data_IF_912998997233
#
_entry.id   IF_912998997233
#
_cell.length_a   1.000
_cell.length_b   1.000
_cell.length_c   1.000
_cell.angle_alpha   90.00
_cell.angle_beta   90.00
_cell.angle_gamma   90.00
#
_symmetry.space_group_name_H-M   'P 1'
#
loop_
_entity.id
_entity.type
_entity.pdbx_description
1 polymer ?
#
# COMPACT_ATOMS: atom_id res chain seq x y z
N UNK A 1 6.10 22.25 21.04
CA UNK A 1 6.45 21.76 20.24
C UNK A 1 5.39 21.75 19.20
N UNK A 2 4.97 21.94 18.04
CA UNK A 2 3.33 21.55 17.20
C UNK A 2 4.13 20.66 16.35
N UNK A 3 3.55 19.69 16.62
CA UNK A 3 3.88 18.29 15.50
C UNK A 3 2.59 18.26 14.65
N UNK A 4 2.05 18.64 13.69
CA UNK A 4 1.23 18.47 12.22
C UNK A 4 1.87 17.13 11.45
N UNK A 5 1.40 15.60 12.01
CA UNK A 5 1.98 14.87 10.95
C UNK A 5 0.33 14.90 10.01
N UNK A 6 0.48 14.22 9.10
CA UNK A 6 -0.67 14.02 7.83
C UNK A 6 -1.14 12.84 7.93
N UNK A 7 -2.26 12.90 9.33
CA UNK A 7 -2.57 11.33 9.32
C UNK A 7 -3.21 10.59 8.16
N UNK A 8 -2.54 9.64 8.14
CA UNK A 8 -2.42 8.65 7.13
C UNK A 8 -2.39 8.87 5.67
N UNK A 9 -1.36 10.15 5.53
CA UNK A 9 -1.49 10.64 3.94
C UNK A 9 -1.03 9.60 3.13
N UNK A 10 -0.01 8.78 3.13
CA UNK A 10 0.57 7.98 2.10
C UNK A 10 -0.90 6.84 1.70
N UNK A 11 -1.83 6.61 2.50
CA UNK A 11 -3.46 5.96 2.18
C UNK A 11 -4.10 6.65 1.36
N UNK A 12 -3.90 7.60 1.94
CA UNK A 12 -4.99 8.78 1.20
C UNK A 12 -4.56 9.27 -0.17
N UNK A 13 -3.19 9.56 -0.46
CA UNK A 13 -2.91 9.51 -1.84
C UNK A 13 -2.78 7.89 -2.62
N UNK A 14 -2.58 6.87 -2.06
CA UNK A 14 -2.36 5.46 -2.84
C UNK A 14 -4.70 5.64 -3.18
N UNK A 15 -5.29 5.98 -2.25
CA UNK A 15 -6.67 5.86 -2.45
C UNK A 15 -7.02 6.87 -3.78
N UNK A 16 -6.31 7.61 -3.79
CA UNK A 16 -6.66 8.78 -5.03
C UNK A 16 -5.41 8.56 -6.24
N UNK A 17 -4.20 7.64 -6.40
CA UNK A 17 -3.57 7.37 -7.08
C UNK A 17 -4.41 5.84 -8.13
N UNK A 18 -4.91 5.32 -7.17
CA UNK A 18 -5.53 4.00 -7.28
C UNK A 18 -7.00 4.26 -7.75
N UNK A 19 -7.51 5.04 -7.08
CA UNK A 19 -9.31 5.39 -8.03
C UNK A 19 -10.39 4.97 -7.19
N UNK A 20 -9.70 4.65 -5.88
CA UNK A 20 -10.74 3.86 -4.67
C UNK A 20 -11.69 4.32 -4.02
N UNK A 21 -13.13 4.32 -4.76
CA UNK A 21 -13.94 5.12 -4.00
C UNK A 21 -14.20 5.15 -2.55
N UNK A 22 -13.87 3.84 -2.16
CA UNK A 22 -14.58 3.14 -0.66
C UNK A 22 -13.38 3.25 0.18
N UNK A 23 -12.26 3.71 -0.38
CA UNK A 23 -10.87 4.39 0.69
C UNK A 23 -11.36 5.74 1.17
N UNK A 24 -11.45 6.30 -0.25
CA UNK A 24 -11.81 8.27 -0.26
C UNK A 24 -13.40 8.17 0.48
N UNK A 25 -14.18 7.39 0.42
CA UNK A 25 -14.91 7.90 0.94
C UNK A 25 -14.79 7.19 3.02
N UNK A 26 -14.52 6.23 2.90
CA UNK A 26 -13.77 6.27 4.62
C UNK A 26 -12.81 7.44 5.20
N UNK A 27 -12.49 7.64 4.55
CA UNK A 27 -11.10 8.42 4.68
C UNK A 27 -12.15 9.75 4.75
N UNK A 28 -12.93 10.21 3.69
CA UNK A 28 -13.74 11.73 3.92
C UNK A 28 -15.03 11.78 5.37
N UNK A 29 -15.44 10.35 5.81
CA UNK A 29 -16.13 10.36 6.94
C UNK A 29 -15.28 9.98 8.30
N UNK A 30 -14.45 10.11 8.00
CA UNK A 30 -13.57 9.87 9.23
C UNK A 30 -13.21 8.11 9.92
N UNK A 31 -13.43 7.41 9.23
CA UNK A 31 -13.79 5.87 9.16
C UNK A 31 -12.43 5.49 10.08
N UNK A 32 -12.22 4.62 10.75
CA UNK A 32 -10.84 3.83 10.93
C UNK A 32 -10.39 3.13 9.58
N UNK A 33 -9.86 3.14 8.77
CA UNK A 33 -9.51 2.62 7.31
C UNK A 33 -8.57 0.97 7.93
N UNK A 34 -8.04 0.87 9.28
CA UNK A 34 -7.56 -0.25 9.61
C UNK A 34 -8.44 -0.91 9.99
N UNK A 35 -9.34 -0.28 11.16
CA UNK A 35 -10.48 -1.35 11.33
C UNK A 35 -10.70 -1.91 10.20
N UNK A 36 -11.59 -0.92 9.59
CA UNK A 36 -12.40 -1.22 8.39
C UNK A 36 -11.94 -2.28 8.01
N UNK A 37 -10.33 -2.40 7.15
CA UNK A 37 -10.04 -3.32 6.28
C UNK A 37 -9.77 -4.72 6.70
N UNK A 38 -9.23 -4.42 8.33
CA UNK A 38 -9.88 -6.00 9.48
C UNK A 38 -10.92 -6.20 9.71
N UNK A 39 -12.00 -5.67 9.17
CA UNK A 39 -13.31 -6.01 9.36
C UNK A 39 -13.41 -6.82 8.41
N UNK A 40 -13.83 -6.33 7.14
CA UNK A 40 -13.69 -6.54 5.61
C UNK A 40 -13.22 -8.00 5.47
N UNK A 41 -11.59 -7.54 5.54
CA UNK A 41 -10.50 -9.28 5.09
C UNK A 41 -10.96 -10.42 6.16
N UNK A 42 -10.99 -9.82 7.70
CA UNK A 42 -10.69 -11.13 8.58
C UNK A 42 -12.79 -11.33 8.98
N UNK A 43 -13.65 -10.44 9.03
CA UNK A 43 -14.81 -10.72 9.26
C UNK A 43 -15.08 -10.44 10.58
N UNK A 44 -14.11 -10.27 11.54
CA UNK A 44 -14.06 -9.53 12.81
C UNK A 44 -14.90 -7.69 12.55
N UNK A 45 -15.56 -8.08 14.08
CA UNK A 45 -16.62 -6.72 13.79
C UNK A 45 -15.78 -5.26 14.15
N UNK A 46 -15.71 -3.97 13.58
CA UNK A 46 -15.04 -2.85 13.75
C UNK A 46 -15.04 -2.83 15.12
N UNK A 47 -16.34 -2.89 15.68
CA UNK A 47 -16.81 -2.57 17.13
C UNK A 47 -16.09 -3.80 18.59
N UNK A 48 -15.52 -3.31 19.08
CA UNK A 48 -14.52 -4.04 20.34
C UNK A 48 -13.45 -4.39 19.95
N UNK A 49 -12.70 -4.18 18.42
CA UNK A 49 -11.97 -5.20 17.98
C UNK A 49 -10.54 -4.80 18.68
N UNK A 50 -10.12 -5.65 19.13
CA UNK A 50 -8.78 -5.65 20.03
C UNK A 50 -7.43 -5.23 19.85
N UNK A 51 -6.50 -4.66 20.63
CA UNK A 51 -5.35 -3.63 19.88
C UNK A 51 -4.46 -4.68 19.19
N UNK A 52 -3.88 -6.31 19.79
CA UNK A 52 -3.53 -7.21 18.66
C UNK A 52 -4.24 -7.17 17.08
N UNK A 53 -5.10 -7.53 16.83
CA UNK A 53 -5.76 -7.59 15.85
C UNK A 53 -5.76 -6.10 15.04
N UNK A 54 -6.08 -5.04 15.81
CA UNK A 54 -6.03 -3.64 14.94
C UNK A 54 -4.63 -3.60 14.36
N UNK A 55 -3.19 -4.39 15.14
CA UNK A 55 -1.88 -4.05 14.96
C UNK A 55 -1.89 -5.09 13.94
N UNK A 56 -2.33 -5.91 13.91
CA UNK A 56 -2.12 -6.99 12.66
C UNK A 56 -3.30 -6.39 11.28
N UNK A 57 -4.14 -5.21 11.25
CA UNK A 57 -4.43 -4.92 10.03
C UNK A 57 -3.55 -3.96 9.52
N UNK A 58 -3.27 -3.24 10.82
CA UNK A 58 -2.12 -2.41 10.26
C UNK A 58 -0.99 -2.67 9.20
N UNK A 59 -0.08 -3.74 9.90
CA UNK A 59 0.82 -4.49 9.21
C UNK A 59 0.55 -5.01 7.89
N UNK A 60 -1.01 -5.43 7.93
CA UNK A 60 -1.60 -6.12 6.52
C UNK A 60 -1.87 -5.30 5.41
N UNK A 61 -2.05 -3.25 5.94
CA UNK A 61 -2.37 -2.99 5.09
C UNK A 61 -1.14 -1.72 4.71
N UNK A 62 -0.15 -1.62 5.69
CA UNK A 62 0.85 -1.40 4.62
C UNK A 62 1.78 -2.61 4.42
N UNK A 63 1.89 -3.57 4.81
CA UNK A 63 2.32 -4.66 3.96
C UNK A 63 2.13 -4.56 2.31
N UNK A 64 0.85 -4.77 2.37
CA UNK A 64 0.15 -4.52 0.97
C UNK A 64 0.53 -3.37 0.42
N UNK A 65 -0.01 -2.79 0.61
CA UNK A 65 0.25 -1.38 -0.10
C UNK A 65 1.66 -1.07 -0.47
N UNK A 66 3.13 -1.80 0.21
CA UNK A 66 4.22 -1.53 -0.49
C UNK A 66 4.58 -2.78 -0.84
N UNK A 67 3.55 -3.80 -1.70
CA UNK A 67 3.90 -4.75 -2.08
C UNK A 67 5.27 -5.84 -1.58
N UNK A 68 4.44 -6.01 -0.01
CA UNK A 68 4.91 -7.32 0.28
C UNK A 68 4.29 -8.75 0.13
N UNK A 69 5.11 -9.94 -0.10
CA UNK A 69 4.94 -11.17 -0.49
C UNK A 69 4.05 -11.45 0.59
N UNK A 70 3.42 -12.78 0.65
CA UNK A 70 2.68 -14.48 1.25
C UNK A 70 3.85 -14.14 2.34
N UNK A 71 4.85 -15.01 1.97
CA UNK A 71 5.95 -15.06 2.92
C UNK A 71 6.71 -13.69 3.78
N UNK A 72 6.57 -12.78 3.16
CA UNK A 72 6.78 -11.44 4.32
C UNK A 72 5.78 -11.30 5.21
N UNK A 73 4.69 -11.40 4.84
CA UNK A 73 3.21 -11.45 5.62
C UNK A 73 3.38 -12.07 6.42
N UNK A 74 3.15 -13.33 6.34
CA UNK A 74 3.40 -14.62 7.11
C UNK A 74 4.46 -14.63 8.11
N UNK A 75 5.69 -13.97 8.23
CA UNK A 75 6.66 -13.76 9.22
C UNK A 75 6.44 -12.76 10.18
N UNK A 76 6.24 -11.63 9.31
CA UNK A 76 5.53 -10.52 10.25
C UNK A 76 4.44 -10.71 11.18
N UNK A 77 3.28 -11.40 10.82
CA UNK A 77 1.90 -11.76 11.72
C UNK A 77 2.27 -12.80 12.27
N UNK A 78 3.24 -13.94 12.20
CA UNK A 78 3.48 -15.37 13.04
C UNK A 78 2.20 -15.96 12.19
N UNK A 79 2.00 -16.56 11.26
CA UNK A 79 0.79 -17.18 10.89
C UNK A 79 1.35 -17.83 9.81
N UNK A 80 0.06 -19.11 9.12
CA UNK A 80 0.84 -19.47 8.07
C UNK A 80 1.02 -19.02 6.59
N UNK A 81 1.34 -19.39 5.81
CA UNK A 81 2.05 -18.84 4.00
C UNK A 81 0.46 -18.95 3.62
N UNK A 82 -0.12 -19.71 3.90
CA UNK A 82 -0.91 -20.15 2.81
C UNK A 82 -2.26 -18.84 3.69
N UNK A 83 -2.49 -18.56 5.09
CA UNK A 83 -3.21 -17.66 5.47
C UNK A 83 -3.21 -16.49 5.24
N UNK A 84 -1.74 -15.76 4.97
CA UNK A 84 -1.49 -14.52 4.67
C UNK A 84 -1.71 -14.29 3.29
N UNK A 85 -1.59 -15.45 2.60
CA UNK A 85 -2.20 -15.17 0.98
C UNK A 85 -3.17 -15.33 1.21
N UNK A 86 -4.52 -15.86 1.73
CA UNK A 86 -5.87 -15.49 1.73
C UNK A 86 -5.89 -14.29 1.84
N UNK A 87 -5.10 -13.44 3.16
CA UNK A 87 -5.05 -12.11 3.64
C UNK A 87 -5.45 -11.02 2.28
N UNK A 88 -4.16 -11.88 1.53
CA UNK A 88 -4.11 -10.71 0.55
C UNK A 88 -4.44 -10.54 -0.87
N UNK A 89 -4.99 -11.83 -0.85
CA UNK A 89 -5.92 -12.36 -2.05
C UNK A 89 -7.44 -11.61 -1.95
N UNK A 90 -7.86 -11.62 -0.24
CA UNK A 90 -8.97 -11.57 -0.13
C UNK A 90 -9.09 -9.36 -0.05
N UNK A 91 -7.64 -8.94 0.42
CA UNK A 91 -7.61 -7.26 0.17
C UNK A 91 -7.77 -7.10 -0.89
N UNK A 92 -7.06 -7.50 -2.02
CA UNK A 92 -7.42 -7.30 -3.71
C UNK A 92 -8.38 -7.19 -4.26
N UNK A 93 -9.22 -8.56 -3.56
CA UNK A 93 -10.32 -8.54 -4.04
C UNK A 93 -11.39 -7.45 -3.45
N UNK A 94 -11.49 -7.37 -2.65
CA UNK A 94 -11.56 -5.80 -1.61
C UNK A 94 -11.57 -4.55 -2.46
N UNK A 95 -10.37 -4.38 -2.90
CA UNK A 95 -9.88 -2.97 -3.05
C UNK A 95 -8.89 -3.17 -4.74
N UNK A 96 -9.80 -3.69 -5.57
CA UNK A 96 -9.18 -4.40 -7.03
C UNK A 96 -8.91 -2.96 -7.70
N UNK A 97 -8.22 -1.78 -7.56
CA UNK A 97 -7.92 -0.40 -7.91
C UNK A 97 -6.22 -0.40 -7.29
N UNK A 98 -5.87 -0.88 -6.08
CA UNK A 98 -4.46 -1.05 -5.61
C UNK A 98 -4.20 -2.04 -6.24
N UNK A 99 -4.52 -3.09 -6.58
CA UNK A 99 -3.44 -4.44 -7.59
C UNK A 99 -3.39 -3.73 -9.28
N UNK A 100 -4.67 -2.95 -9.57
CA UNK A 100 -4.51 -2.41 -10.71
C UNK A 100 -3.76 -1.29 -10.95
N UNK A 101 -3.46 -0.36 -9.33
CA UNK A 101 -2.31 0.05 -9.61
C UNK A 101 -0.92 -0.16 -9.58
N UNK A 102 -0.62 -0.91 -8.80
CA UNK A 102 0.31 -2.02 -8.78
C UNK A 102 0.91 -2.32 -10.10
N UNK A 103 0.13 -2.96 -10.46
CA UNK A 103 0.79 -3.75 -11.69
C UNK A 103 0.67 -2.40 -12.95
N UNK A 104 -0.19 -1.25 -13.04
CA UNK A 104 0.50 -0.30 -13.73
C UNK A 104 1.45 0.35 -13.79
N UNK A 105 1.90 0.57 -12.21
CA UNK A 105 3.40 1.19 -12.20
C UNK A 105 4.30 0.50 -12.31
N UNK A 106 4.72 -0.71 -12.34
CA UNK A 106 5.51 -2.02 -12.07
C UNK A 106 5.61 -1.81 -14.21
N UNK A 107 4.49 -2.29 -14.76
CA UNK A 107 4.83 -1.98 -16.57
C UNK A 107 5.53 -0.64 -16.49
N UNK A 108 4.95 0.71 -16.37
CA UNK A 108 5.60 1.77 -16.31
C UNK A 108 7.15 1.88 -16.38
N UNK A 109 7.20 1.65 -15.19
CA UNK A 109 8.63 1.27 -14.58
C UNK A 109 9.30 0.12 -15.92
N UNK A 110 8.99 -0.59 -15.99
CA UNK A 110 9.60 -1.83 -16.92
C UNK A 110 9.80 -1.38 -18.36
N UNK A 111 8.88 -0.12 -19.25
CA UNK A 111 8.98 0.13 -20.24
C UNK A 111 9.82 1.46 -20.24
N UNK A 112 9.67 2.40 -19.30
CA UNK A 112 10.28 3.78 -19.19
C UNK A 112 11.65 4.00 -18.01
N UNK A 113 11.82 2.58 -17.12
CA UNK A 113 13.07 3.08 -16.32
C UNK A 113 12.82 3.98 -15.41
N UNK A 114 11.46 4.31 -14.83
CA UNK A 114 11.27 5.63 -14.29
C UNK A 114 9.62 5.36 -13.79
N UNK A 115 9.47 6.08 -12.56
CA UNK A 115 8.11 6.17 -12.03
C UNK A 115 7.88 7.94 -12.13
N UNK A 116 6.49 8.33 -11.70
CA UNK A 116 6.58 9.59 -11.59
C UNK A 116 5.66 9.71 -10.27
N UNK A 117 5.69 10.83 -9.79
CA UNK A 117 5.09 11.54 -8.84
C UNK A 117 3.43 11.98 -9.21
N UNK A 118 2.82 12.35 -8.19
CA UNK A 118 1.63 13.39 -8.70
C UNK A 118 2.16 14.69 -9.70
N UNK A 119 3.08 15.14 -8.58
CA UNK A 119 3.79 16.42 -9.63
C UNK A 119 4.63 16.53 -10.62
N UNK A 120 5.03 15.30 -11.33
CA UNK A 120 5.47 14.97 -12.28
C UNK A 120 7.32 14.74 -12.05
N UNK A 121 7.48 14.72 -10.72
CA UNK A 121 8.78 13.98 -10.44
C UNK A 121 9.17 12.98 -10.92
N UNK A 122 10.30 12.68 -11.62
CA UNK A 122 10.93 11.40 -12.07
C UNK A 122 11.11 10.72 -10.88
N UNK A 123 11.38 9.25 -10.72
CA UNK A 123 12.07 8.47 -9.74
C UNK A 123 12.45 7.46 -10.90
N UNK A 124 13.77 7.37 -11.02
CA UNK A 124 14.36 6.47 -11.46
C UNK A 124 14.40 5.38 -10.86
N UNK A 125 14.27 3.81 -11.56
CA UNK A 125 13.77 2.49 -10.63
C UNK A 125 15.47 1.57 -11.68
N UNK A 126 16.27 1.99 -10.67
CA UNK A 126 17.55 1.07 -11.17
C UNK A 126 16.95 -0.74 -10.81
N UNK A 127 17.93 -1.39 -11.48
CA UNK A 127 17.41 -3.16 -12.09
C UNK A 127 16.16 -3.67 -12.17
N UNK A 128 15.27 -2.66 -12.93
CA UNK A 128 14.02 -2.77 -13.49
C UNK A 128 14.00 -3.94 -14.07
N UNK A 129 14.84 -3.64 -15.18
CA UNK A 129 15.00 -5.03 -16.36
C UNK A 129 16.25 -5.95 -15.73
N UNK A 130 16.73 -6.07 -14.29
CA UNK A 130 17.56 -7.22 -13.83
C UNK A 130 17.14 -8.53 -14.26
N UNK A 131 18.31 -9.46 -14.93
CA UNK A 131 18.50 -11.04 -14.72
C UNK A 131 17.95 -11.43 -13.48
N UNK A 132 18.50 -11.10 -12.42
CA UNK A 132 18.08 -11.24 -10.88
C UNK A 132 16.99 -11.03 -11.12
N UNK A 133 16.38 -12.29 -10.62
CA UNK A 133 14.65 -11.66 -10.10
C UNK A 133 14.47 -11.22 -8.76
N UNK A 134 15.56 -11.51 -7.75
CA UNK A 134 15.49 -10.87 -6.66
C UNK A 134 15.85 -9.34 -6.68
N UNK A 135 16.34 -9.01 -7.12
CA UNK A 135 16.84 -7.41 -7.83
C UNK A 135 15.53 -6.82 -8.25
N UNK A 136 15.37 -8.13 -9.18
CA UNK A 136 14.05 -7.06 -9.73
C UNK A 136 12.82 -6.80 -9.42
N UNK A 137 12.39 -8.02 -8.41
CA UNK A 137 11.12 -8.10 -7.09
C UNK A 137 11.20 -6.78 -6.04
N UNK A 138 12.68 -6.43 -6.06
CA UNK A 138 13.03 -5.04 -5.32
C UNK A 138 12.78 -4.09 -5.73
N UNK A 139 13.12 -3.77 -6.96
CA UNK A 139 13.05 -2.76 -7.88
C UNK A 139 11.56 -2.49 -8.21
N UNK A 140 10.71 -3.50 -8.69
CA UNK A 140 9.38 -3.15 -9.28
C UNK A 140 8.57 -2.87 -7.66
N UNK A 141 8.88 -3.31 -6.25
CA UNK A 141 8.45 -2.95 -5.05
C UNK A 141 9.14 -1.37 -4.60
N UNK A 142 10.01 -1.04 -5.43
CA UNK A 142 10.45 0.37 -5.08
C UNK A 142 9.84 1.29 -6.42
N UNK A 143 9.25 0.78 -7.24
CA UNK A 143 8.83 1.61 -8.25
C UNK A 143 7.09 1.77 -7.69
N UNK A 144 6.80 0.87 -7.32
CA UNK A 144 5.07 0.86 -6.29
C UNK A 144 5.28 2.22 -4.78
N UNK A 145 6.03 2.02 -4.51
CA UNK A 145 6.49 2.96 -3.18
C UNK A 145 6.53 4.61 -3.82
N UNK A 146 7.67 4.83 -4.49
CA UNK A 146 8.28 5.66 -4.77
C UNK A 146 7.17 6.79 -5.36
N UNK A 147 6.31 6.60 -6.08
CA UNK A 147 5.18 7.93 -6.47
C UNK A 147 4.18 8.07 -5.44
N UNK A 148 3.73 6.88 -4.06
CA UNK A 148 3.24 7.46 -3.14
C UNK A 148 4.35 8.49 -2.26
N UNK A 149 5.00 7.92 -1.78
CA UNK A 149 6.40 8.46 -0.87
C UNK A 149 6.58 10.03 -1.66
N UNK A 150 7.02 9.73 -2.65
CA UNK A 150 7.52 11.15 -3.35
C UNK A 150 6.50 12.31 -3.48
N UNK A 151 4.86 12.10 -3.65
CA UNK A 151 4.55 12.59 -3.57
C UNK A 151 3.87 13.61 -2.46
N UNK A 152 4.26 12.07 -1.07
CA UNK A 152 3.65 12.83 0.38
C UNK A 152 4.79 13.81 0.22
N UNK A 153 5.70 13.74 0.19
CA UNK A 153 7.38 15.00 0.14
C UNK A 153 7.09 15.75 -0.74
N UNK A 154 6.19 15.77 -1.70
CA UNK A 154 6.03 17.01 -2.76
C UNK A 154 4.87 17.97 -2.06
N UNK A 155 3.74 16.81 -1.30
CA UNK A 155 3.07 17.79 -0.90
C UNK A 155 3.38 18.90 0.56
N UNK A 156 4.40 17.98 1.40
CA UNK A 156 4.67 18.78 2.39
C UNK A 156 5.64 19.78 2.08
N UNK A 157 6.47 19.74 1.26
CA UNK A 157 7.33 21.08 0.47
C UNK A 157 6.60 22.21 0.07
N UNK A 158 5.12 21.80 -0.68
CA UNK A 158 4.30 22.99 -0.79
C UNK A 158 3.50 23.63 0.36
N UNK A 159 3.41 22.94 1.41
CA UNK A 159 2.32 23.00 2.39
C UNK A 159 3.56 24.51 2.95
#
# INVERSE_FOLDING_TARGET
>A
MIAADYSQIELRILAHMADIDALKDAFAKGVDIHALTASQVFGVPMENMDSATRRRAKAINFGIIYGISAFGLARQLDIGRDEAKAYIDAYFERFPGIRTYMERTKEQAHETGHVTTLFGRRSHVSDINAKNPNLRAFAERAAINAPIQGTAADIIKRA
#
